data_IF_003271680758
#
_entry.id   IF_003271680758
#
_cell.length_a   1.000
_cell.length_b   1.000
_cell.length_c   1.000
_cell.angle_alpha   90.00
_cell.angle_beta   90.00
_cell.angle_gamma   90.00
#
_symmetry.space_group_name_H-M   'P 1'
#
loop_
_entity.id
_entity.type
_entity.pdbx_description
1 polymer ?
#
# COMPACT_ATOMS: atom_id res chain seq x y z
N UNK A 1 -22.86 -0.78 15.64
CA UNK A 1 -22.55 -0.63 16.85
C UNK A 1 -21.26 0.44 16.46
N UNK A 2 -21.18 2.12 16.70
CA UNK A 2 -20.37 2.63 16.24
C UNK A 2 -19.02 2.51 17.20
N UNK A 3 -18.13 2.43 17.43
CA UNK A 3 -16.85 2.38 18.09
C UNK A 3 -16.30 3.88 18.24
N UNK A 4 -16.51 4.34 19.25
CA UNK A 4 -15.67 6.01 19.78
C UNK A 4 -14.91 5.33 20.24
N UNK A 5 -13.73 5.69 19.83
CA UNK A 5 -11.90 5.27 20.47
C UNK A 5 -12.12 7.33 21.31
N UNK A 6 -12.30 6.91 22.25
CA UNK A 6 -11.99 7.77 22.90
C UNK A 6 -10.68 8.14 24.05
N UNK A 7 -9.60 8.67 23.15
CA UNK A 7 -8.18 9.31 23.89
C UNK A 7 -8.24 10.23 25.16
N UNK A 8 -8.02 9.73 25.92
CA UNK A 8 -7.91 10.56 27.06
C UNK A 8 -6.67 11.29 27.65
N UNK A 9 -6.66 12.44 27.06
CA UNK A 9 -5.35 12.91 27.38
C UNK A 9 -5.36 13.66 28.70
N UNK A 10 -4.23 12.42 29.73
CA UNK A 10 -4.16 13.19 30.83
C UNK A 10 -3.35 14.59 30.91
N UNK A 11 -3.37 15.48 31.40
CA UNK A 11 -2.69 17.04 32.52
C UNK A 11 -2.41 18.07 31.74
N UNK A 12 -2.69 19.06 32.15
CA UNK A 12 -2.44 20.22 31.36
C UNK A 12 -1.35 21.23 32.39
N UNK A 13 -0.41 21.72 31.48
CA UNK A 13 0.35 22.85 32.36
C UNK A 13 0.55 23.35 31.20
N UNK A 14 0.67 25.26 31.38
CA UNK A 14 0.82 25.86 30.38
C UNK A 14 2.25 26.32 29.81
N UNK A 15 1.84 25.98 28.22
CA UNK A 15 3.03 26.45 27.26
C UNK A 15 3.37 27.66 26.67
N UNK A 16 4.03 28.55 27.22
CA UNK A 16 4.56 29.65 26.54
C UNK A 16 4.49 29.85 25.12
N UNK A 17 4.38 30.98 24.61
CA UNK A 17 5.13 31.08 23.18
C UNK A 17 7.01 31.17 23.02
N UNK A 18 6.98 30.36 22.31
CA UNK A 18 8.56 30.55 22.32
C UNK A 18 8.54 30.93 20.64
N UNK A 19 9.18 32.28 20.63
CA UNK A 19 9.80 33.12 19.09
C UNK A 19 10.77 32.96 19.54
N UNK A 20 11.31 32.34 17.56
CA UNK A 20 12.77 32.23 17.58
C UNK A 20 12.88 33.31 16.21
N UNK A 21 13.88 34.43 16.75
CA UNK A 21 14.35 35.25 15.75
C UNK A 21 15.70 34.90 15.42
N UNK A 22 16.37 35.19 14.53
CA UNK A 22 17.64 34.93 14.24
C UNK A 22 18.53 34.83 13.32
N UNK A 23 18.39 35.93 12.74
CA UNK A 23 19.49 35.74 11.16
C UNK A 23 20.49 35.92 11.03
N UNK A 24 21.23 35.91 10.00
CA UNK A 24 22.87 36.70 9.58
C UNK A 24 23.82 35.56 9.97
N UNK A 25 24.00 35.48 8.80
CA UNK A 25 25.56 35.46 7.91
C UNK A 25 25.63 35.69 6.69
N UNK A 26 26.39 36.70 6.46
CA UNK A 26 26.92 37.27 4.92
C UNK A 26 27.87 37.28 5.40
N UNK A 27 28.71 36.69 4.04
CA UNK A 27 30.18 37.35 3.62
C UNK A 27 30.10 37.27 1.85
N UNK A 28 30.52 38.69 1.52
CA UNK A 28 30.90 38.90 0.45
C UNK A 28 31.89 39.32 0.23
N UNK A 29 32.61 38.81 -0.80
CA UNK A 29 33.58 39.78 -1.67
C UNK A 29 33.43 39.69 -3.03
N UNK A 30 33.50 41.20 -3.99
CA UNK A 30 33.89 41.14 -5.32
C UNK A 30 34.70 41.59 -5.52
N UNK A 31 34.78 41.35 -6.99
CA UNK A 31 35.42 41.69 -8.17
C UNK A 31 35.17 41.05 -9.29
N UNK A 32 34.54 41.97 -10.35
CA UNK A 32 34.65 41.32 -12.13
C UNK A 32 34.86 40.50 -12.59
N UNK A 33 34.35 39.79 -13.59
CA UNK A 33 34.54 40.95 -15.17
C UNK A 33 33.20 40.47 -15.83
N UNK A 34 32.72 41.28 -17.04
CA UNK A 34 32.16 40.62 -18.00
C UNK A 34 32.39 39.66 -19.26
N UNK A 35 32.18 38.68 -19.40
CA UNK A 35 32.24 37.76 -21.08
C UNK A 35 32.09 36.20 -20.53
N UNK A 36 30.97 36.38 -21.52
CA UNK A 36 30.65 35.03 -22.51
C UNK A 36 29.64 33.82 -21.49
N UNK A 37 28.73 34.07 -20.99
CA UNK A 37 28.26 33.13 -20.73
C UNK A 37 27.15 32.38 -21.42
N UNK A 38 28.28 31.03 -21.60
CA UNK A 38 27.54 30.27 -22.56
C UNK A 38 27.41 29.07 -21.47
N UNK A 39 26.41 29.33 -21.12
CA UNK A 39 25.26 27.89 -20.00
C UNK A 39 25.07 26.89 -20.58
N UNK A 40 26.51 26.15 -20.58
CA UNK A 40 26.19 24.73 -20.52
C UNK A 40 25.77 24.20 -18.90
N UNK A 41 24.34 24.22 -19.18
CA UNK A 41 23.25 23.20 -18.36
C UNK A 41 24.65 22.06 -17.60
N UNK A 42 24.80 21.71 -16.21
CA UNK A 42 25.04 20.85 -15.36
C UNK A 42 24.56 19.32 -16.30
N UNK A 43 25.31 18.37 -16.64
CA UNK A 43 25.00 17.48 -17.07
C UNK A 43 24.14 16.96 -15.78
N UNK A 44 23.10 16.78 -15.73
CA UNK A 44 22.53 15.79 -14.14
C UNK A 44 22.44 14.26 -14.43
N UNK A 45 23.33 13.82 -14.16
CA UNK A 45 23.74 12.08 -13.98
C UNK A 45 22.40 11.77 -12.97
N UNK A 46 22.10 12.37 -11.66
CA UNK A 46 21.26 12.40 -10.76
C UNK A 46 19.94 12.67 -11.26
N UNK A 47 19.90 13.38 -11.72
CA UNK A 47 17.90 13.63 -12.90
C UNK A 47 17.76 12.90 -13.75
N UNK A 48 18.80 12.28 -14.85
CA UNK A 48 18.71 11.36 -15.62
C UNK A 48 18.49 9.99 -15.14
N UNK A 49 19.26 10.22 -13.98
CA UNK A 49 19.03 8.50 -12.98
C UNK A 49 17.66 8.64 -12.59
N UNK A 50 16.90 9.66 -12.42
CA UNK A 50 15.60 9.37 -11.39
C UNK A 50 14.29 9.19 -12.64
N UNK A 51 14.69 10.51 -14.09
CA UNK A 51 13.99 10.11 -14.93
C UNK A 51 13.73 8.55 -15.42
N UNK A 52 15.15 8.08 -15.57
CA UNK A 52 15.07 6.82 -16.18
C UNK A 52 14.36 5.41 -14.83
N UNK A 53 14.57 6.19 -13.85
CA UNK A 53 13.61 4.92 -13.06
C UNK A 53 12.67 4.91 -13.11
N UNK A 54 11.84 6.47 -12.98
CA UNK A 54 10.19 6.62 -13.27
C UNK A 54 9.87 6.13 -14.85
N UNK A 55 11.03 6.26 -15.66
CA UNK A 55 10.40 5.55 -17.29
C UNK A 55 10.70 3.49 -16.78
N UNK A 56 11.81 2.96 -15.96
CA UNK A 56 11.56 1.74 -15.61
C UNK A 56 10.01 1.45 -14.58
N UNK A 57 9.91 2.35 -14.09
CA UNK A 57 8.38 1.98 -13.36
C UNK A 57 7.26 2.39 -14.75
N UNK A 58 7.64 3.34 -15.28
CA UNK A 58 6.81 3.07 -16.53
C UNK A 58 6.04 2.02 -17.35
N UNK A 59 7.05 0.86 -17.58
CA UNK A 59 7.34 0.07 -18.31
C UNK A 59 5.73 -1.25 -18.20
N UNK A 60 5.74 -1.50 -16.54
CA UNK A 60 4.60 -2.47 -16.03
C UNK A 60 3.33 -1.75 -15.98
N UNK A 61 3.18 -1.49 -16.93
CA UNK A 61 1.65 -0.85 -17.55
C UNK A 61 0.84 -1.75 -18.13
N UNK A 62 -0.07 -2.31 -17.85
CA UNK A 62 -0.57 -2.92 -18.76
C UNK A 62 -2.68 -2.49 -18.69
N UNK A 63 -2.92 -2.63 -19.57
CA UNK A 63 -4.33 -2.14 -20.27
C UNK A 63 -5.10 -0.83 -19.55
N UNK A 64 -5.62 -0.21 -20.78
CA UNK A 64 -6.31 1.07 -20.08
C UNK A 64 -7.64 0.24 -20.11
N UNK A 65 -8.40 -0.30 -19.18
CA UNK A 65 -9.54 -0.68 -18.49
C UNK A 65 -10.72 0.46 -19.16
N UNK A 66 -10.80 0.19 -21.04
CA UNK A 66 -12.00 1.21 -21.69
C UNK A 66 -13.52 0.50 -21.42
N UNK A 67 -14.40 1.21 -20.74
CA UNK A 67 -15.80 0.94 -20.86
C UNK A 67 -15.93 -0.37 -20.33
N UNK A 68 -15.32 -0.71 -19.32
CA UNK A 68 -16.44 -1.93 -18.66
C UNK A 68 -17.31 -1.36 -17.18
N UNK A 69 -18.57 -1.64 -18.15
CA UNK A 69 -19.68 -1.60 -17.28
C UNK A 69 -19.99 -3.14 -16.39
N UNK A 70 -19.21 -2.63 -14.71
CA UNK A 70 -19.58 -4.04 -14.17
C UNK A 70 -20.47 -4.03 -12.83
N UNK A 71 -20.96 -5.26 -12.77
CA UNK A 71 -22.11 -5.37 -12.06
C UNK A 71 -21.18 -6.02 -10.74
N UNK A 72 -21.61 -5.61 -9.44
CA UNK A 72 -21.72 -6.14 -8.24
C UNK A 72 -22.51 -6.49 -7.87
N UNK A 73 -22.62 -8.19 -7.71
CA UNK A 73 -24.00 -8.79 -7.07
C UNK A 73 -23.17 -9.36 -6.10
N UNK A 74 -23.80 -10.10 -4.86
CA UNK A 74 -23.66 -11.10 -3.91
C UNK A 74 -23.06 -12.75 -4.71
N UNK A 75 -22.50 -13.22 -3.06
CA UNK A 75 -23.07 -13.82 -2.23
C UNK A 75 -23.52 -13.43 -0.80
N UNK A 76 -24.08 -14.38 -0.43
CA UNK A 76 -25.06 -14.41 0.67
C UNK A 76 -24.84 -13.32 2.15
N UNK A 77 -25.60 -12.94 2.98
CA UNK A 77 -25.87 -12.43 4.19
C UNK A 77 -25.43 -13.02 5.00
N UNK A 78 -23.90 -13.17 5.27
CA UNK A 78 -22.84 -13.70 6.09
C UNK A 78 -21.49 -12.96 6.35
N UNK A 79 -21.00 -11.88 5.46
CA UNK A 79 -19.77 -11.38 5.29
C UNK A 79 -20.37 -10.09 6.13
N UNK A 80 -19.77 -10.01 7.38
CA UNK A 80 -19.56 -9.21 8.25
C UNK A 80 -19.07 -7.78 7.76
N UNK A 81 -18.70 -7.83 6.49
CA UNK A 81 -17.74 -6.71 6.14
C UNK A 81 -18.76 -5.28 5.11
N UNK A 82 -19.99 -5.56 4.83
CA UNK A 82 -20.52 -4.47 4.69
C UNK A 82 -20.27 -4.03 2.81
N UNK A 83 -20.39 -5.37 1.81
CA UNK A 83 -20.54 -5.04 0.58
C UNK A 83 -21.31 -3.64 0.25
N UNK A 84 -21.02 -3.06 -0.87
CA UNK A 84 -21.64 -2.11 -1.30
C UNK A 84 -22.99 -2.54 -1.89
N UNK A 85 -24.22 -1.70 -1.52
CA UNK A 85 -25.40 -2.12 -2.53
C UNK A 85 -24.93 -1.80 -4.01
N UNK A 86 -25.44 -3.03 -4.49
CA UNK A 86 -24.66 -3.05 -6.06
C UNK A 86 -25.89 -2.09 -6.79
N UNK A 87 -24.79 -0.98 -7.83
CA UNK A 87 -25.50 0.19 -8.57
C UNK A 87 -24.07 -0.17 -9.43
N UNK A 88 -25.06 -0.46 -10.70
CA UNK A 88 -24.23 0.38 -11.87
C UNK A 88 -23.68 1.52 -11.95
N UNK A 89 -22.11 1.57 -11.89
CA UNK A 89 -21.32 2.57 -11.62
C UNK A 89 -20.50 2.68 -12.83
N UNK A 90 -20.58 3.41 -13.35
CA UNK A 90 -19.29 4.03 -15.14
C UNK A 90 -18.47 4.98 -14.42
N UNK A 91 -17.24 4.25 -14.62
CA UNK A 91 -15.75 4.29 -14.09
C UNK A 91 -15.34 5.00 -15.44
N UNK A 92 -14.15 6.35 -15.72
CA UNK A 92 -13.76 6.40 -16.20
C UNK A 92 -12.95 5.48 -16.87
N UNK A 93 -12.22 5.63 -18.07
CA UNK A 93 -11.10 4.85 -18.28
C UNK A 93 -9.99 5.62 -17.82
N UNK A 94 -8.90 4.01 -16.93
CA UNK A 94 -8.11 4.32 -16.39
C UNK A 94 -7.25 3.37 -16.27
N UNK A 95 -5.44 3.84 -16.01
CA UNK A 95 -4.60 3.01 -16.07
C UNK A 95 -4.11 2.05 -14.11
N UNK A 96 -4.09 1.07 -14.19
CA UNK A 96 -3.65 0.37 -12.79
C UNK A 96 -2.25 -0.12 -12.92
N UNK A 97 -1.49 0.10 -11.82
CA UNK A 97 -0.21 -0.73 -11.37
C UNK A 97 -0.59 -2.51 -11.68
N UNK A 98 0.13 -3.13 -12.75
CA UNK A 98 0.36 -5.06 -12.61
C UNK A 98 0.33 -5.65 -10.89
N UNK A 99 0.84 -4.86 -10.33
CA UNK A 99 1.86 -5.82 -9.15
C UNK A 99 1.35 -3.89 -7.77
N UNK A 100 1.35 -4.91 -6.85
CA UNK A 100 1.61 -3.90 -5.21
C UNK A 100 2.90 -3.26 -5.85
N UNK A 101 3.11 -2.08 -5.15
CA UNK A 101 4.59 -1.31 -5.00
C UNK A 101 5.49 -2.24 -4.11
N UNK A 102 6.75 -2.60 -4.60
CA UNK A 102 7.68 -3.52 -3.98
C UNK A 102 8.33 -2.88 -3.32
N UNK A 103 8.78 -3.43 -2.38
CA UNK A 103 10.26 -3.04 -1.57
C UNK A 103 11.06 -2.05 -2.47
N UNK A 104 11.96 -2.52 -3.35
CA UNK A 104 12.79 -1.82 -4.54
C UNK A 104 12.26 -0.98 -4.61
N UNK A 105 10.73 -0.78 -5.55
CA UNK A 105 10.36 0.06 -6.02
C UNK A 105 10.64 1.03 -5.63
N UNK A 106 9.96 0.79 -3.55
CA UNK A 106 9.37 1.70 -3.01
C UNK A 106 11.31 2.46 -2.17
N UNK A 107 12.31 1.60 -2.31
CA UNK A 107 13.47 1.94 -1.82
C UNK A 107 13.83 2.75 -2.55
N UNK A 108 13.43 2.94 -4.10
CA UNK A 108 13.93 3.71 -4.88
C UNK A 108 13.18 5.34 -4.73
N UNK A 109 11.88 5.36 -4.51
CA UNK A 109 11.22 6.42 -4.22
C UNK A 109 12.08 6.95 -2.90
N UNK A 110 12.26 6.73 -1.58
CA UNK A 110 13.16 7.24 -0.60
C UNK A 110 14.38 7.64 -0.45
N UNK A 111 14.85 6.78 -1.58
CA UNK A 111 16.20 7.59 -1.96
C UNK A 111 16.71 8.23 -2.57
N UNK A 112 15.72 8.70 -3.71
CA UNK A 112 15.12 10.31 -4.60
C UNK A 112 14.43 11.28 -3.85
N UNK A 113 14.19 10.99 -2.68
CA UNK A 113 13.43 11.92 -2.15
C UNK A 113 13.83 11.84 -0.44
N UNK A 114 14.37 10.84 0.01
CA UNK A 114 14.63 10.98 1.30
C UNK A 114 13.83 11.45 2.49
N UNK A 115 12.71 10.47 2.05
CA UNK A 115 11.23 10.37 2.54
C UNK A 115 11.44 9.60 3.75
N UNK A 116 10.10 10.04 4.79
CA UNK A 116 10.62 9.36 6.13
C UNK A 116 8.79 9.11 6.29
N UNK A 117 8.49 7.56 6.13
CA UNK A 117 7.44 7.08 6.61
C UNK A 117 6.78 7.18 7.95
N UNK A 118 5.14 7.42 7.62
CA UNK A 118 4.54 7.80 9.52
C UNK A 118 5.08 6.34 10.42
N UNK A 119 5.27 5.18 9.67
CA UNK A 119 6.21 4.45 10.67
C UNK A 119 7.29 4.63 11.62
N UNK A 120 8.52 5.28 10.38
CA UNK A 120 9.69 5.84 10.75
C UNK A 120 9.33 7.07 11.80
N UNK A 121 8.00 8.02 11.71
CA UNK A 121 7.97 9.44 12.28
C UNK A 121 7.56 8.78 13.84
N UNK A 122 6.75 7.89 14.17
CA UNK A 122 5.86 7.17 15.21
C UNK A 122 6.74 6.36 16.08
N UNK A 123 7.81 5.82 15.11
CA UNK A 123 8.88 4.59 15.36
C UNK A 123 8.36 3.51 15.82
N UNK A 124 7.32 3.22 15.52
CA UNK A 124 6.80 1.77 15.99
C UNK A 124 5.43 1.67 14.63
N UNK A 125 5.20 0.27 14.45
CA UNK A 125 4.11 -0.19 13.82
C UNK A 125 3.71 -1.82 14.28
N UNK A 126 2.64 -1.76 13.58
CA UNK A 126 1.90 -3.35 14.25
C UNK A 126 2.59 -4.43 13.33
N UNK A 127 2.95 -5.36 13.69
CA UNK A 127 3.93 -6.74 13.70
C UNK A 127 2.84 -8.06 13.97
N UNK A 128 2.52 -8.83 12.96
CA UNK A 128 2.18 -10.33 13.44
C UNK A 128 2.63 -11.28 14.18
N UNK A 129 2.85 -11.55 15.54
CA UNK A 129 3.16 -12.23 16.35
C UNK A 129 3.79 -13.43 15.94
N UNK A 130 3.46 -14.51 15.06
CA UNK A 130 3.78 -15.36 14.26
C UNK A 130 5.28 -14.91 13.65
N UNK A 131 5.58 -13.65 12.95
CA UNK A 131 6.62 -13.67 12.15
C UNK A 131 7.48 -12.89 12.84
N UNK A 132 7.38 -12.17 14.14
CA UNK A 132 8.25 -11.34 15.36
C UNK A 132 9.02 -12.53 15.80
N UNK A 133 10.46 -11.85 16.17
CA UNK A 133 11.37 -12.94 16.80
C UNK A 133 11.09 -13.01 18.17
N UNK A 134 11.43 -14.21 19.33
CA UNK A 134 11.11 -13.92 20.75
C UNK A 134 11.52 -12.84 21.43
N UNK A 135 12.81 -12.23 20.99
CA UNK A 135 12.94 -10.69 21.42
C UNK A 135 11.92 -9.85 21.33
N UNK A 136 11.71 -9.92 20.08
CA UNK A 136 10.31 -8.76 19.47
C UNK A 136 9.17 -8.78 20.50
N UNK A 137 8.94 -10.24 20.74
CA UNK A 137 7.60 -10.50 21.33
C UNK A 137 7.71 -9.89 22.70
N UNK A 138 8.56 -10.42 23.61
CA UNK A 138 8.80 -9.64 24.78
C UNK A 138 9.33 -8.30 25.01
N UNK A 139 9.95 -7.35 23.97
CA UNK A 139 9.89 -6.11 24.00
C UNK A 139 8.37 -5.32 23.66
N UNK A 140 7.65 -6.28 22.76
CA UNK A 140 6.23 -5.69 22.95
C UNK A 140 5.63 -5.81 24.13
N UNK A 141 5.97 -6.96 24.76
CA UNK A 141 4.99 -7.04 26.18
C UNK A 141 5.06 -6.20 27.41
N UNK A 142 6.83 -6.24 27.31
CA UNK A 142 7.04 -5.20 27.89
C UNK A 142 7.14 -3.46 27.75
N UNK A 143 5.91 -3.17 26.36
CA UNK A 143 6.31 -1.59 26.27
C UNK A 143 4.69 -1.32 25.21
N UNK A 144 5.18 -1.57 24.45
CA UNK A 144 3.43 -1.04 23.76
C UNK A 144 2.36 -1.43 23.89
N UNK A 145 3.01 -2.87 24.01
CA UNK A 145 1.48 -3.88 24.18
C UNK A 145 1.01 -4.65 22.94
N UNK A 146 0.05 -5.41 23.56
CA UNK A 146 -1.07 -5.90 22.03
C UNK A 146 -1.95 -5.21 22.25
N UNK A 147 -2.72 -5.20 20.40
CA UNK A 147 -3.76 -4.86 20.34
C UNK A 147 -4.71 -6.12 20.66
N UNK A 148 -5.79 -4.70 21.88
CA UNK A 148 -6.73 -6.24 22.78
C UNK A 148 -7.95 -7.24 22.21
N UNK A 149 -8.10 -6.03 20.93
CA UNK A 149 -9.36 -7.28 20.43
C UNK A 149 -8.67 -8.01 19.10
N UNK A 150 -7.38 -8.05 19.02
CA UNK A 150 -6.61 -9.10 18.19
C UNK A 150 -4.77 -8.98 18.91
N UNK A 151 -4.70 -10.15 19.76
CA UNK A 151 -3.94 -10.09 20.80
C UNK A 151 -2.40 -10.31 19.67
N UNK A 152 -2.87 -11.24 18.55
CA UNK A 152 -1.79 -11.58 17.38
C UNK A 152 -0.53 -10.45 16.91
N UNK A 153 -1.78 -9.05 17.03
CA UNK A 153 -1.70 -8.10 16.80
C UNK A 153 -0.24 -7.32 18.07
N UNK A 154 1.27 -7.04 17.33
CA UNK A 154 2.35 -6.73 18.29
C UNK A 154 2.59 -5.19 18.02
N UNK A 155 2.52 -4.34 18.88
CA UNK A 155 2.92 -2.88 18.86
C UNK A 155 4.66 -2.99 18.88
N UNK A 156 5.33 -2.83 17.85
CA UNK A 156 6.99 -3.29 17.89
C UNK A 156 7.28 -1.39 17.70
N UNK A 157 8.15 -1.52 18.19
CA UNK A 157 9.21 0.16 18.37
C UNK A 157 9.95 -0.25 17.42
N UNK A 158 10.44 0.58 16.70
CA UNK A 158 11.39 0.46 15.31
C UNK A 158 11.10 -0.51 14.12
N UNK A 159 9.61 -1.62 13.97
CA UNK A 159 8.85 -2.15 12.82
C UNK A 159 8.91 -1.06 12.11
N UNK A 160 9.05 -1.06 10.67
CA UNK A 160 9.17 -0.34 9.50
C UNK A 160 8.88 -0.75 8.30
N UNK A 161 8.73 -0.30 6.98
CA UNK A 161 9.06 -0.43 5.69
C UNK A 161 10.44 -1.76 5.37
N UNK A 162 11.53 -0.97 6.10
CA UNK A 162 12.72 -1.39 6.44
C UNK A 162 12.81 -2.57 7.22
N UNK A 163 12.20 -2.85 8.20
CA UNK A 163 12.71 -3.95 9.28
C UNK A 163 11.20 -4.51 9.30
N UNK A 164 10.24 -5.15 8.72
CA UNK A 164 9.31 -5.38 8.85
C UNK A 164 8.53 -6.09 10.04
N UNK A 165 8.99 -6.92 10.31
CA UNK A 165 9.46 -7.98 12.04
C UNK A 165 9.59 -7.44 13.45
N UNK A 166 10.66 -5.96 12.81
CA UNK A 166 11.09 -5.30 14.21
C UNK A 166 12.58 -5.24 14.20
N UNK A 167 13.29 -4.70 15.04
CA UNK A 167 14.41 -4.51 15.12
C UNK A 167 15.56 -5.96 14.65
N UNK A 168 15.99 -6.28 14.00
CA UNK A 168 16.49 -7.40 13.51
C UNK A 168 16.52 -7.93 12.43
N UNK A 169 15.07 -7.72 11.93
CA UNK A 169 14.83 -8.06 10.64
C UNK A 169 15.35 -7.01 9.51
N UNK A 170 15.15 -7.74 8.53
CA UNK A 170 15.49 -6.80 7.22
C UNK A 170 14.87 -6.92 6.21
N UNK A 171 15.02 -6.28 4.95
CA UNK A 171 14.94 -6.93 3.36
C UNK A 171 15.57 -7.96 2.46
N UNK A 172 16.33 -8.41 3.19
CA UNK A 172 17.19 -9.78 1.97
C UNK A 172 16.15 -10.66 1.86
N UNK A 173 16.58 -10.59 0.20
CA UNK A 173 15.52 -11.75 -0.64
C UNK A 173 14.23 -10.89 -0.88
N UNK A 174 13.73 -10.11 0.06
CA UNK A 174 12.30 -9.59 -0.16
C UNK A 174 12.29 -8.27 -0.75
N UNK A 175 13.41 -8.05 -1.99
CA UNK A 175 13.50 -6.63 -2.51
C UNK A 175 11.57 -6.83 -4.01
N UNK A 176 11.57 -8.06 -3.92
CA UNK A 176 10.21 -8.01 -4.90
C UNK A 176 8.88 -8.47 -4.33
N UNK A 177 8.81 -8.24 -2.90
CA UNK A 177 7.97 -8.20 -2.42
C UNK A 177 7.00 -7.07 -1.82
N UNK A 178 5.71 -7.02 -1.60
CA UNK A 178 5.21 -5.43 -1.42
C UNK A 178 5.67 -5.07 -0.21
N UNK A 179 5.89 -3.58 -0.60
CA UNK A 179 6.19 -2.97 0.77
C UNK A 179 5.10 -2.88 1.58
N UNK A 180 5.47 -3.36 3.00
CA UNK A 180 4.43 -3.14 3.90
C UNK A 180 4.75 -1.62 5.08
N UNK A 181 3.96 -1.29 6.22
CA UNK A 181 4.28 -0.04 7.12
C UNK A 181 4.10 0.89 6.32
N UNK A 182 3.14 0.42 5.31
CA UNK A 182 3.00 2.12 4.38
C UNK A 182 1.83 2.61 4.85
N UNK A 183 1.75 4.00 5.41
CA UNK A 183 0.30 4.71 5.77
C UNK A 183 -0.69 4.87 4.05
N UNK A 184 -1.50 5.53 4.29
CA UNK A 184 -2.16 5.84 3.21
C UNK A 184 -1.16 7.25 2.85
N UNK A 185 -1.25 8.23 4.09
CA UNK A 185 -0.37 9.18 3.86
C UNK A 185 0.84 8.73 2.56
N UNK A 186 1.52 7.96 3.14
CA UNK A 186 2.72 7.03 2.59
C UNK A 186 3.00 6.60 1.23
N UNK A 187 1.87 6.06 0.95
CA UNK A 187 1.18 5.19 -0.03
C UNK A 187 1.07 6.59 -1.55
N UNK A 188 0.16 8.02 -0.74
CA UNK A 188 -0.42 8.60 -1.65
C UNK A 188 1.04 9.92 -2.02
N UNK A 189 1.92 9.57 -0.87
CA UNK A 189 3.24 10.50 -1.29
C UNK A 189 4.45 9.33 -2.20
N UNK A 190 4.20 8.19 -2.25
CA UNK A 190 4.76 7.29 -3.31
C UNK A 190 4.05 7.59 -4.80
N UNK A 191 2.93 7.42 -4.75
CA UNK A 191 2.17 7.66 -6.42
C UNK A 191 2.07 8.74 -6.79
N UNK A 192 2.22 10.19 -5.82
CA UNK A 192 2.39 11.82 -6.45
C UNK A 192 3.88 11.51 -7.31
N UNK A 193 4.86 11.32 -6.37
CA UNK A 193 6.00 11.28 -6.63
C UNK A 193 6.45 10.54 -8.23
N UNK A 194 5.88 9.07 -8.22
CA UNK A 194 5.65 8.73 -9.43
C UNK A 194 5.07 8.61 -10.45
N UNK A 195 4.24 10.18 -10.69
CA UNK A 195 3.26 10.78 -11.38
C UNK A 195 2.11 9.88 -11.48
N UNK A 196 1.83 9.44 -10.44
CA UNK A 196 0.23 8.61 -10.47
C UNK A 196 -0.29 8.53 -9.18
N UNK A 197 -1.98 8.15 -8.82
CA UNK A 197 -2.49 8.51 -7.85
C UNK A 197 -2.62 7.11 -7.16
N UNK A 198 -3.32 7.23 -6.13
CA UNK A 198 -3.99 6.21 -5.42
C UNK A 198 -5.10 5.45 -6.62
N UNK A 199 -5.56 4.07 -6.77
CA UNK A 199 -6.65 3.92 -7.19
C UNK A 199 -7.91 3.89 -6.16
N UNK A 200 -9.04 4.54 -7.11
CA UNK A 200 -10.62 4.62 -6.11
C UNK A 200 -10.85 3.15 -5.97
N UNK A 201 -12.17 2.66 -4.92
CA UNK A 201 -12.20 1.46 -4.46
C UNK A 201 -12.76 0.58 -5.53
N UNK A 202 -13.43 1.44 -6.83
CA UNK A 202 -14.32 1.50 -7.47
C UNK A 202 -13.67 0.83 -8.61
N UNK A 203 -12.12 1.48 -9.40
CA UNK A 203 -11.35 1.07 -10.36
C UNK A 203 -10.32 0.27 -9.77
N UNK A 204 -10.43 -0.07 -8.25
CA UNK A 204 -9.51 -1.48 -7.84
C UNK A 204 -10.19 -2.24 -7.80
N UNK A 205 -12.09 -2.76 -7.54
CA UNK A 205 -12.81 -3.76 -7.54
C UNK A 205 -12.96 -3.99 -8.88
N UNK A 206 -12.86 -3.23 -10.13
CA UNK A 206 -12.97 -3.33 -11.38
C UNK A 206 -11.84 -4.24 -11.96
N UNK A 207 -10.92 -3.30 -11.35
CA UNK A 207 -8.91 -4.12 -12.50
C UNK A 207 -9.31 -5.96 -11.46
N UNK A 208 -9.70 -5.94 -10.14
CA UNK A 208 -9.75 -6.86 -9.49
C UNK A 208 -10.79 -8.18 -10.61
N UNK A 209 -11.87 -7.95 -10.18
CA UNK A 209 -12.68 -8.51 -11.10
C UNK A 209 -12.29 -9.10 -12.42
N UNK A 210 -11.17 -8.46 -13.32
CA UNK A 210 -10.69 -8.91 -14.47
C UNK A 210 -11.52 -9.17 -15.54
N UNK A 211 -12.38 -8.24 -15.69
CA UNK A 211 -13.22 -8.42 -16.50
C UNK A 211 -14.54 -9.54 -16.33
N UNK A 212 -14.44 -10.25 -15.38
CA UNK A 212 -15.61 -11.08 -14.77
C UNK A 212 -16.83 -10.54 -13.94
N UNK A 213 -18.07 -11.01 -14.13
CA UNK A 213 -19.06 -10.07 -13.52
C UNK A 213 -19.35 -11.08 -12.42
N UNK A 214 -20.44 -10.41 -11.40
CA UNK A 214 -20.71 -11.52 -10.60
C UNK A 214 -19.92 -12.40 -9.48
N UNK A 215 -18.80 -12.69 -10.06
CA UNK A 215 -17.97 -13.38 -9.80
C UNK A 215 -17.27 -13.10 -8.18
N UNK A 216 -16.87 -14.20 -7.33
CA UNK A 216 -16.50 -14.19 -5.92
C UNK A 216 -15.13 -13.74 -6.02
N UNK A 217 -14.22 -14.18 -7.20
CA UNK A 217 -12.63 -14.45 -6.90
C UNK A 217 -12.47 -13.45 -8.57
N UNK A 218 -11.32 -13.15 -8.42
CA UNK A 218 -10.29 -12.51 -9.78
C UNK A 218 -10.62 -14.02 -10.95
N UNK A 219 -11.04 -14.85 -10.76
CA UNK A 219 -10.79 -15.94 -11.87
C UNK A 219 -11.97 -16.81 -11.51
N UNK A 220 -12.92 -16.41 -11.30
CA UNK A 220 -14.29 -17.13 -11.44
C UNK A 220 -15.05 -17.45 -10.13
N UNK A 221 -15.34 -18.69 -9.68
CA UNK A 221 -16.29 -19.24 -8.52
C UNK A 221 -15.48 -20.29 -8.13
N UNK A 222 -15.67 -20.82 -7.13
CA UNK A 222 -14.37 -21.71 -6.31
C UNK A 222 -14.69 -23.09 -7.29
N UNK A 223 -13.52 -23.92 -7.81
CA UNK A 223 -13.69 -25.56 -7.39
C UNK A 223 -12.12 -25.65 -7.94
N UNK A 224 -10.78 -25.70 -7.18
CA UNK A 224 -9.61 -25.62 -6.90
C UNK A 224 -8.80 -25.38 -5.81
N UNK A 225 -7.82 -25.89 -6.81
CA UNK A 225 -6.36 -25.57 -5.27
C UNK A 225 -6.15 -24.56 -5.13
N UNK A 226 -6.71 -23.79 -3.74
CA UNK A 226 -6.64 -22.09 -3.62
C UNK A 226 -5.11 -21.28 -3.13
N UNK A 227 -4.28 -23.02 -2.85
CA UNK A 227 -2.91 -22.78 -2.84
C UNK A 227 -2.06 -22.09 -3.82
N UNK A 228 -2.64 -22.35 -5.32
CA UNK A 228 -1.79 -21.98 -6.37
C UNK A 228 -2.10 -20.60 -7.09
N UNK A 229 -3.05 -19.79 -6.01
CA UNK A 229 -3.40 -19.13 -6.80
C UNK A 229 -3.75 -17.56 -6.21
N UNK A 230 -3.44 -17.12 -4.43
CA UNK A 230 -3.14 -16.77 -4.28
C UNK A 230 -2.54 -16.85 -2.30
N UNK A 231 -1.90 -16.03 -1.71
CA UNK A 231 -1.28 -15.82 -0.62
C UNK A 231 -2.23 -15.42 0.37
N UNK A 232 -3.16 -16.17 1.24
CA UNK A 232 -4.11 -16.79 2.36
C UNK A 232 -3.59 -17.76 3.60
N UNK A 233 -4.31 -17.23 4.56
CA UNK A 233 -4.18 -18.29 5.66
C UNK A 233 -4.45 -19.60 5.81
N UNK A 234 -3.83 -20.36 5.62
CA UNK A 234 -4.14 -21.98 5.70
C UNK A 234 -4.04 -22.57 6.83
N UNK A 235 -4.65 -22.84 8.05
CA UNK A 235 -4.25 -23.51 9.55
C UNK A 235 -5.02 -23.11 10.56
N UNK A 236 -4.38 -23.31 11.77
CA UNK A 236 -4.99 -23.02 12.88
C UNK A 236 -4.53 -21.24 13.36
N UNK A 237 -5.28 -20.51 13.01
CA UNK A 237 -5.29 -18.80 13.57
C UNK A 237 -4.96 -18.84 14.44
N UNK A 238 -4.66 -18.09 15.38
CA UNK A 238 -3.26 -17.71 14.77
C UNK A 238 -2.17 -18.56 15.07
N UNK A 239 -1.92 -19.41 15.42
CA UNK A 239 -1.27 -20.52 16.32
C UNK A 239 -0.20 -21.19 15.18
N UNK A 240 -0.66 -21.74 14.16
CA UNK A 240 -0.40 -22.69 12.78
C UNK A 240 -0.58 -21.98 11.66
N UNK A 241 0.44 -21.33 10.67
CA UNK A 241 0.18 -21.66 9.18
C UNK A 241 1.06 -22.56 8.48
N UNK A 242 -0.16 -23.65 7.63
CA UNK A 242 0.65 -24.34 7.29
C UNK A 242 2.05 -24.13 5.43
N UNK A 243 1.45 -22.97 5.68
CA UNK A 243 2.31 -22.34 4.50
C UNK A 243 2.22 -23.12 3.25
N UNK A 244 0.90 -23.91 2.61
CA UNK A 244 0.66 -24.22 1.84
C UNK A 244 0.82 -23.79 0.03
N UNK A 245 0.68 -22.43 0.39
CA UNK A 245 0.48 -21.67 -0.71
C UNK A 245 2.68 -21.43 -0.55
N UNK A 246 2.51 -21.79 -0.05
CA UNK A 246 4.52 -21.45 -0.17
C UNK A 246 4.75 -20.63 0.58
N UNK A 247 4.23 -19.76 1.49
CA UNK A 247 4.07 -18.26 2.09
C UNK A 247 3.85 -18.03 3.03
N UNK A 248 4.46 -18.51 4.99
CA UNK A 248 3.50 -17.32 5.85
C UNK A 248 3.52 -16.48 6.36
N UNK A 249 4.23 -15.49 5.28
CA UNK A 249 3.99 -13.64 5.02
C UNK A 249 3.71 -13.45 3.82
N UNK A 250 4.08 -12.10 3.20
CA UNK A 250 3.64 -11.57 2.04
C UNK A 250 4.62 -12.56 1.02
N UNK A 251 4.19 -12.71 0.05
CA UNK A 251 4.03 -13.31 -0.96
C UNK A 251 5.47 -12.48 -2.42
N UNK A 252 6.12 -12.18 -3.09
CA UNK A 252 6.03 -11.81 -4.39
C UNK A 252 5.56 -11.24 -4.87
N UNK A 253 5.48 -9.90 -5.72
CA UNK A 253 4.06 -9.43 -6.31
C UNK A 253 3.52 -9.64 -7.58
N UNK A 254 4.39 -10.35 -8.07
CA UNK A 254 4.25 -11.36 -9.50
C UNK A 254 3.44 -12.56 -9.40
N UNK A 255 3.81 -13.64 -8.10
CA UNK A 255 3.30 -14.49 -7.56
C UNK A 255 1.97 -15.09 -7.80
N UNK A 256 2.16 -16.36 -7.97
CA UNK A 256 0.22 -16.69 -8.48
C UNK A 256 -0.15 -16.50 -10.18
N UNK A 257 0.32 -16.05 -10.88
CA UNK A 257 0.08 -15.47 -12.46
C UNK A 257 -1.17 -14.23 -11.99
N UNK A 258 -1.32 -13.58 -13.31
CA UNK A 258 -2.34 -12.05 -13.12
C UNK A 258 -3.73 -13.11 -13.72
N UNK A 259 -4.50 -12.15 -13.08
CA UNK A 259 -6.01 -11.99 -14.10
C UNK A 259 -5.94 -11.97 -15.46
N UNK A 260 -6.80 -11.72 -15.81
CA UNK A 260 -7.86 -11.51 -17.28
C UNK A 260 -6.58 -10.01 -17.82
N UNK A 261 -6.92 -9.26 -17.10
CA UNK A 261 -6.26 -7.45 -17.40
C UNK A 261 -4.63 -7.88 -16.91
N UNK A 262 -4.16 -8.84 -16.76
CA UNK A 262 -2.82 -8.58 -16.27
C UNK A 262 -2.76 -7.94 -14.41
N UNK A 263 -3.65 -7.92 -14.02
CA UNK A 263 -3.08 -7.74 -12.32
C UNK A 263 -2.58 -8.40 -11.50
N UNK A 264 -2.07 -8.93 -10.83
CA UNK A 264 -1.47 -9.72 -9.99
C UNK A 264 -1.85 -9.46 -8.25
N UNK A 265 -2.05 -10.55 -8.02
CA UNK A 265 -2.11 -10.36 -6.00
C UNK A 265 -3.62 -9.24 -5.63
N UNK A 266 -4.56 -9.43 -6.53
CA UNK A 266 -5.32 -8.54 -6.18
C UNK A 266 -6.57 -9.15 -5.04
N UNK A 267 -6.54 -10.54 -4.74
CA UNK A 267 -6.80 -10.72 -3.45
C UNK A 267 -5.73 -11.46 -2.34
N UNK A 268 -5.64 -11.22 -1.29
CA UNK A 268 -4.56 -12.03 -0.08
C UNK A 268 -3.05 -11.08 -0.61
N UNK A 269 -2.61 -11.62 0.17
CA UNK A 269 -1.19 -10.94 -0.15
C UNK A 269 -1.18 -9.91 0.84
N UNK A 270 -1.24 -8.88 0.62
CA UNK A 270 -1.28 -7.59 1.46
C UNK A 270 -2.73 -6.38 1.49
N UNK A 271 -3.43 -6.02 1.86
CA UNK A 271 -4.33 -5.06 2.34
C UNK A 271 -3.88 -4.01 1.11
N UNK A 272 -4.46 -3.44 0.30
CA UNK A 272 -4.32 -2.39 -0.35
C UNK A 272 -4.72 -1.00 -0.09
N UNK A 273 -4.07 0.36 0.25
CA UNK A 273 -4.79 1.55 -0.15
C UNK A 273 -5.57 2.09 -1.09
N UNK A 274 -6.47 2.81 -1.18
CA UNK A 274 -7.51 3.17 -2.24
C UNK A 274 -7.86 4.87 -1.69
N UNK A 275 -8.17 5.13 -2.94
CA UNK A 275 -8.29 7.04 -2.42
C UNK A 275 -9.72 7.19 -2.07
N UNK A 276 -9.98 8.14 -1.26
CA UNK A 276 -11.32 7.92 -0.81
C UNK A 276 -11.26 10.15 -0.43
N UNK A 277 -13.05 10.44 -0.34
CA UNK A 277 -12.71 11.65 -0.10
C UNK A 277 -12.71 11.95 1.16
N UNK A 278 -12.83 10.61 2.07
CA UNK A 278 -13.37 10.76 3.62
C UNK A 278 -11.92 11.22 4.39
N UNK A 279 -11.76 12.10 4.68
CA UNK A 279 -10.59 12.78 5.95
C UNK A 279 -9.96 11.63 6.69
N UNK A 280 -11.27 11.15 7.68
CA UNK A 280 -10.64 10.52 8.89
C UNK A 280 -10.03 9.10 8.64
N UNK A 281 -11.02 8.72 7.22
CA UNK A 281 -10.98 6.99 7.51
C UNK A 281 -10.58 7.03 5.63
N UNK A 282 -9.63 5.92 5.17
CA UNK A 282 -9.25 5.81 4.26
C UNK A 282 -9.73 4.11 4.37
N UNK A 283 -9.95 3.82 3.16
CA UNK A 283 -10.56 2.33 2.47
C UNK A 283 -9.39 1.34 1.88
N UNK A 284 -9.53 0.26 2.49
CA UNK A 284 -8.39 -0.86 1.95
C UNK A 284 -9.26 -1.98 1.53
N UNK A 285 -8.53 -2.59 0.16
CA UNK A 285 -9.23 -3.59 -0.17
C UNK A 285 -8.26 -5.02 -0.55
N UNK A 286 -8.87 -6.13 -0.90
CA UNK A 286 -8.30 -7.43 -1.17
C UNK A 286 -7.97 -8.29 0.01
N UNK A 287 -8.11 -8.17 1.13
CA UNK A 287 -7.54 -8.93 2.29
C UNK A 287 -5.88 -9.12 2.17
N UNK A 288 -5.32 -10.03 3.21
CA UNK A 288 -3.58 -10.12 3.23
C UNK A 288 -3.69 -11.33 3.26
N UNK A 289 -2.43 -12.26 3.56
CA UNK A 289 -1.60 -12.84 4.02
C UNK A 289 -2.82 -13.80 5.24
N UNK A 290 -3.27 -13.03 6.22
CA UNK A 290 -3.92 -13.79 7.42
C UNK A 290 -5.29 -13.70 7.03
N UNK A 291 -6.07 -13.29 6.47
CA UNK A 291 -7.26 -13.53 5.96
C UNK A 291 -7.67 -14.36 5.28
N UNK A 292 -8.64 -15.70 4.94
CA UNK A 292 -9.33 -17.39 5.23
C UNK A 292 -10.37 -16.90 3.98
N UNK A 293 -9.99 -17.86 2.89
CA UNK A 293 -10.65 -17.57 1.83
C UNK A 293 -12.37 -17.81 2.21
N UNK A 294 -12.53 -18.99 3.38
CA UNK A 294 -13.72 -19.37 3.79
C UNK A 294 -14.37 -18.57 4.93
N UNK A 295 -13.45 -17.13 5.08
CA UNK A 295 -13.79 -16.62 6.52
C UNK A 295 -14.12 -16.95 7.82
N UNK A 296 -13.66 -18.35 7.75
CA UNK A 296 -13.12 -19.05 9.33
C UNK A 296 -12.34 -17.79 10.45
N UNK A 297 -11.27 -16.70 9.73
CA UNK A 297 -11.07 -16.58 10.31
C UNK A 297 -10.43 -15.09 10.01
N UNK A 298 -10.48 -13.85 10.61
CA UNK A 298 -10.39 -12.34 10.20
C UNK A 298 -11.56 -12.65 8.90
N UNK A 299 -10.82 -11.83 7.70
CA UNK A 299 -11.79 -11.22 7.02
C UNK A 299 -12.16 -12.71 5.91
N UNK A 300 -13.39 -12.82 5.44
CA UNK A 300 -13.35 -13.95 4.06
C UNK A 300 -12.89 -12.93 2.83
N UNK A 301 -12.26 -13.76 2.04
CA UNK A 301 -11.43 -13.02 1.09
C UNK A 301 -12.51 -12.71 -0.02
N UNK A 302 -12.68 -12.20 -0.47
CA UNK A 302 -13.56 -11.66 -1.70
C UNK A 302 -13.23 -10.30 -2.52
N UNK A 303 -13.71 -10.50 -4.23
CA UNK A 303 -13.28 -9.27 -4.58
C UNK A 303 -13.85 -7.53 -3.66
N UNK A 304 -14.93 -7.69 -3.04
CA UNK A 304 -15.85 -7.03 -2.55
C UNK A 304 -15.29 -6.85 -1.14
N UNK A 305 -14.35 -7.47 -0.33
CA UNK A 305 -13.62 -7.41 0.69
C UNK A 305 -13.01 -5.90 1.04
N UNK A 306 -14.19 -5.31 2.01
CA UNK A 306 -13.14 -4.15 2.10
C UNK A 306 -13.18 -3.75 3.73
N UNK A 307 -12.79 -2.63 3.80
CA UNK A 307 -12.53 -1.89 5.68
C UNK A 307 -11.62 -1.49 5.20
N UNK A 308 -12.14 -0.32 6.72
CA UNK A 308 -11.61 1.14 6.89
C UNK A 308 -10.47 1.85 7.68
N UNK A 309 -9.24 1.93 7.62
CA UNK A 309 -8.50 2.51 8.40
C UNK A 309 -7.49 3.67 8.70
N UNK A 310 -7.84 4.42 9.37
CA UNK A 310 -7.00 5.35 9.86
C UNK A 310 -5.96 6.40 8.68
N UNK A 311 -5.98 7.28 8.00
CA UNK A 311 -5.22 7.42 6.95
C UNK A 311 -3.53 7.20 7.41
N UNK A 312 -3.03 7.61 9.09
CA UNK A 312 -1.75 7.34 9.44
C UNK A 312 -1.23 6.10 9.88
N UNK A 313 -2.19 4.58 9.96
CA UNK A 313 -2.08 3.61 10.31
C UNK A 313 -1.28 2.79 8.76
N UNK A 314 -0.63 2.01 9.19
CA UNK A 314 0.12 1.22 8.82
C UNK A 314 0.37 -0.18 9.22
N UNK A 315 0.72 -1.07 8.68
CA UNK A 315 1.05 -2.68 9.68
C UNK A 315 1.99 -3.71 8.63
N UNK A 316 2.17 -4.49 8.89
CA UNK A 316 3.03 -6.23 8.33
C UNK A 316 2.29 -6.35 7.43
N UNK A 317 0.75 -6.12 6.90
CA UNK A 317 0.24 -6.70 5.76
C UNK A 317 -0.67 -5.41 4.89
N UNK A 318 -0.22 -4.09 5.23
CA UNK A 318 -0.62 -3.24 4.63
C UNK A 318 0.20 -2.76 3.51
N UNK A 319 -0.12 -2.89 2.30
CA UNK A 319 0.38 -2.03 0.83
C UNK A 319 -0.54 -1.23 0.53
N UNK A 320 0.12 -1.30 -0.90
CA UNK A 320 -0.91 -0.07 -2.11
C UNK A 320 -0.36 -0.65 -3.15
N UNK A 321 -0.90 -0.31 -4.58
CA UNK A 321 -0.36 -0.12 -5.55
C UNK A 321 -1.63 1.23 -6.15
N UNK A 322 -0.66 2.11 -7.48
CA UNK A 322 -0.83 2.92 -8.15
C UNK A 322 -2.03 2.90 -9.25
N UNK A 323 -2.40 3.78 -9.54
CA UNK A 323 -3.43 4.01 -11.05
C UNK A 323 -3.29 5.65 -11.46
N UNK A 324 -3.71 5.61 -12.86
CA UNK A 324 -3.32 6.89 -13.17
C UNK A 324 -4.82 7.45 -14.49
N UNK A 325 -4.92 8.30 -14.24
CA UNK A 325 -6.11 8.80 -15.46
C UNK A 325 -5.59 8.48 -16.57
N UNK A 326 -6.59 7.45 -17.46
CA UNK A 326 -6.01 7.86 -19.18
C UNK A 326 -6.42 9.16 -20.02
N UNK A 327 -5.29 9.45 -19.87
CA UNK A 327 -5.54 10.58 -20.60
C UNK A 327 -5.61 10.16 -22.41
N UNK A 328 -7.15 10.61 -22.76
CA UNK A 328 -6.71 10.62 -24.73
C UNK A 328 -5.83 11.57 -25.23
N UNK A 329 -5.09 11.04 -25.54
CA UNK A 329 -3.98 11.43 -26.30
C UNK A 329 -4.94 12.31 -27.83
N UNK A 330 -5.43 12.96 -27.84
CA UNK A 330 -6.46 13.46 -29.30
C UNK A 330 -5.18 13.40 -30.00
N UNK A 331 -5.72 12.95 -30.89
CA UNK A 331 -4.67 13.09 -32.63
C UNK A 331 -4.03 14.07 -33.34
N UNK A 332 -3.34 15.04 -32.40
CA UNK A 332 -2.86 16.69 -32.43
C UNK A 332 -1.56 16.79 -33.06
N UNK A 333 -0.79 15.53 -32.74
CA UNK A 333 0.68 14.83 -32.84
C UNK A 333 0.97 14.19 -34.63
N UNK A 334 -0.13 14.17 -35.43
CA UNK A 334 0.08 13.53 -36.84
C UNK A 334 0.42 14.76 -37.87
N UNK A 335 0.62 16.14 -37.35
CA UNK A 335 0.74 16.97 -38.02
C UNK A 335 2.21 17.82 -37.25
N UNK A 336 3.61 17.38 -37.48
CA UNK A 336 4.46 18.57 -37.73
C UNK A 336 5.82 17.89 -38.06
#
# INVERSE_FOLDING_TARGET
MVLTLIIVTAAGAGAQEVVVSGGWLSFGTSFADEDDAKVFAPDDPEGEQIDSLKESLGAEVFGAIAGATGMDKRPSSLSRDGGLRAKHVRVKPFKIDAHAVSNANFKNFVRATKFTTEAEKFRWSFVLELLASNETIKACDDGLGRVQEAPWWLGVVGATWRKPEGPGSDLRGRGNHPVVHASWNDADAYCRWAGRRLPTELEWEMAARGGLEDYPFPWGDRDWDLHEKLNSWEGEFPLENTEKDGYVGTAPVDAYGPNALGVYNMLGNVWEWCDSKAPDKKPLRGGSYVDTVDGSYNHALRVSTRMDQTPDSGSANTGFRCARDHHHLDEEEKEL
#
